data_IF_860515139045
#
_entry.id   IF_860515139045
#
_cell.length_a   1.000
_cell.length_b   1.000
_cell.length_c   1.000
_cell.angle_alpha   90.00
_cell.angle_beta   90.00
_cell.angle_gamma   90.00
#
_symmetry.space_group_name_H-M   'P 1'
#
loop_
_entity.id
_entity.type
_entity.pdbx_description
1 polymer ?
#
# COMPACT_ATOMS: atom_id res chain seq x y z
N UNK A 1 33.88 48.41 58.62
CA UNK A 1 34.35 47.91 57.25
C UNK A 1 32.96 47.69 56.55
N UNK A 2 32.76 47.58 55.35
CA UNK A 2 31.58 47.78 54.12
C UNK A 2 31.37 46.68 54.09
N UNK A 3 30.19 46.31 53.52
CA UNK A 3 30.24 44.30 53.21
C UNK A 3 31.05 44.19 52.05
N UNK A 4 31.41 45.08 50.86
CA UNK A 4 32.54 44.23 50.07
C UNK A 4 33.05 45.99 49.69
N UNK A 5 34.50 45.87 48.78
CA UNK A 5 34.24 46.89 48.69
C UNK A 5 33.93 47.99 47.19
N UNK A 6 33.79 49.35 47.39
CA UNK A 6 33.03 49.87 46.52
C UNK A 6 33.68 50.38 45.13
N UNK A 7 35.23 50.72 45.55
CA UNK A 7 36.14 51.42 45.05
C UNK A 7 37.70 50.59 45.28
N UNK A 8 38.24 51.14 43.99
CA UNK A 8 39.65 49.23 44.15
C UNK A 8 40.64 49.76 45.07
N UNK A 9 40.21 51.07 45.70
CA UNK A 9 41.46 51.12 46.90
C UNK A 9 40.65 51.17 48.62
N UNK A 10 39.40 50.26 48.59
CA UNK A 10 38.44 50.51 49.54
C UNK A 10 38.46 49.04 50.14
N UNK A 11 39.01 48.54 51.22
CA UNK A 11 38.71 47.18 51.32
C UNK A 11 37.33 46.43 52.21
N UNK A 12 36.54 46.03 51.63
CA UNK A 12 35.78 45.04 52.10
C UNK A 12 35.74 44.23 52.91
N UNK A 13 34.71 44.33 53.97
CA UNK A 13 34.90 42.67 54.56
C UNK A 13 35.09 41.78 54.14
N UNK A 14 34.32 41.09 52.70
CA UNK A 14 34.34 40.17 52.25
C UNK A 14 36.02 40.16 51.24
N UNK A 15 36.47 41.22 50.86
CA UNK A 15 37.66 41.50 50.71
C UNK A 15 38.95 40.64 51.54
N UNK A 16 39.01 40.77 52.78
CA UNK A 16 39.57 40.85 53.89
C UNK A 16 38.88 39.15 54.48
N UNK A 17 37.88 39.07 54.40
CA UNK A 17 37.67 37.38 54.61
C UNK A 17 38.29 36.27 54.01
N UNK A 18 38.07 37.16 51.78
CA UNK A 18 38.38 36.04 50.90
C UNK A 18 40.40 35.62 51.23
N UNK A 19 41.11 36.88 51.94
CA UNK A 19 42.41 36.88 51.99
C UNK A 19 42.97 36.36 53.52
N UNK A 20 42.19 36.53 54.49
CA UNK A 20 42.42 34.84 55.51
C UNK A 20 42.17 33.95 55.27
N UNK A 21 41.12 33.19 54.31
CA UNK A 21 40.54 32.16 54.19
C UNK A 21 41.78 31.73 52.92
N UNK A 22 42.54 32.88 52.19
CA UNK A 22 43.41 32.60 50.66
C UNK A 22 42.49 32.48 49.69
N UNK A 23 40.74 32.53 49.59
CA UNK A 23 40.01 32.22 48.51
C UNK A 23 40.20 32.78 47.06
N UNK A 24 40.87 34.58 47.49
CA UNK A 24 41.56 35.59 46.26
C UNK A 24 41.77 35.25 45.11
N UNK A 25 42.80 33.78 45.37
CA UNK A 25 43.90 33.07 43.87
C UNK A 25 42.80 32.81 43.23
N UNK A 26 41.76 32.23 43.81
CA UNK A 26 40.51 31.75 42.83
C UNK A 26 39.70 32.08 41.99
N UNK A 27 39.38 33.77 42.06
CA UNK A 27 38.34 34.39 42.25
C UNK A 27 38.77 34.30 40.36
N UNK A 28 39.81 35.21 39.89
CA UNK A 28 40.35 35.18 38.33
C UNK A 28 40.20 34.06 37.78
N UNK A 29 41.24 32.74 38.31
CA UNK A 29 40.73 31.49 37.58
C UNK A 29 39.57 31.05 37.47
N UNK A 30 38.36 31.12 38.32
CA UNK A 30 36.92 30.65 38.23
C UNK A 30 36.64 31.47 36.88
N UNK A 31 36.75 32.97 37.23
CA UNK A 31 36.23 33.82 36.08
C UNK A 31 36.58 33.96 34.41
N UNK A 32 37.82 33.46 34.61
CA UNK A 32 38.58 33.12 33.00
C UNK A 32 37.84 31.56 32.96
N UNK A 33 37.56 30.51 33.61
CA UNK A 33 37.23 29.47 32.94
C UNK A 33 35.69 29.68 32.84
N UNK A 34 34.90 30.74 33.90
CA UNK A 34 33.57 30.85 32.86
C UNK A 34 33.49 31.43 31.54
N UNK A 35 34.51 32.23 31.42
CA UNK A 35 34.66 33.14 29.89
C UNK A 35 34.74 31.98 28.98
N UNK A 36 35.87 30.94 29.51
CA UNK A 36 36.16 29.62 28.42
C UNK A 36 35.27 29.04 27.72
N UNK A 37 34.77 28.55 29.12
CA UNK A 37 33.00 28.00 28.79
C UNK A 37 32.42 28.34 28.12
N UNK A 38 31.92 30.07 28.55
CA UNK A 38 31.31 30.16 27.74
C UNK A 38 30.83 29.97 26.47
N UNK A 39 32.25 30.75 25.73
CA UNK A 39 32.93 30.68 24.19
C UNK A 39 32.61 29.06 23.67
N UNK A 40 33.30 27.90 24.58
CA UNK A 40 32.96 26.38 23.89
C UNK A 40 31.39 26.32 23.81
N UNK A 41 31.04 26.88 24.65
CA UNK A 41 28.86 26.19 24.71
C UNK A 41 28.38 26.92 23.53
N UNK A 42 28.93 28.14 23.43
CA UNK A 42 28.58 29.20 22.17
C UNK A 42 28.90 28.78 20.56
N UNK A 43 30.28 28.45 20.45
CA UNK A 43 30.89 28.09 19.58
C UNK A 43 30.78 26.94 18.51
N UNK A 44 30.98 25.84 19.72
CA UNK A 44 31.35 24.57 19.61
C UNK A 44 29.83 23.81 19.66
N UNK A 45 29.54 24.11 20.28
CA UNK A 45 28.31 23.63 20.48
C UNK A 45 26.68 24.15 19.72
N UNK A 46 27.16 25.37 19.70
CA UNK A 46 26.13 25.99 19.06
C UNK A 46 26.19 25.60 17.57
N UNK A 47 27.40 25.61 17.15
CA UNK A 47 27.95 25.56 15.23
C UNK A 47 27.32 24.15 15.30
N UNK A 48 27.66 23.12 15.79
CA UNK A 48 26.75 21.54 15.24
C UNK A 48 25.92 21.01 15.47
N UNK A 49 24.96 22.26 17.04
CA UNK A 49 23.66 22.24 16.78
C UNK A 49 23.30 22.85 15.46
N UNK A 50 23.65 24.22 14.88
CA UNK A 50 22.59 24.45 13.44
C UNK A 50 23.07 23.93 12.57
N UNK A 51 24.57 23.03 12.11
CA UNK A 51 24.59 22.37 11.66
C UNK A 51 23.78 20.90 11.18
N UNK A 52 23.42 20.10 11.88
CA UNK A 52 22.66 19.26 12.50
C UNK A 52 20.89 19.13 12.00
N UNK A 53 20.61 20.73 12.89
CA UNK A 53 19.60 21.38 12.49
C UNK A 53 19.15 21.88 10.69
N UNK A 54 20.57 22.49 9.89
CA UNK A 54 20.56 22.63 8.43
C UNK A 54 20.64 21.23 7.68
N UNK A 55 20.43 20.52 7.93
CA UNK A 55 20.93 19.25 7.53
C UNK A 55 19.57 18.57 7.55
N UNK A 56 19.17 18.40 8.90
CA UNK A 56 17.17 17.77 9.14
C UNK A 56 16.46 18.52 8.11
N UNK A 57 16.67 20.09 8.02
CA UNK A 57 15.75 20.57 7.10
C UNK A 57 16.07 20.30 5.90
N UNK A 58 17.37 19.82 5.28
CA UNK A 58 17.79 19.89 3.98
C UNK A 58 17.29 18.50 4.17
N UNK A 59 17.21 17.43 4.60
CA UNK A 59 16.35 16.18 4.63
C UNK A 59 14.71 16.04 4.50
N UNK A 60 14.45 16.94 4.97
CA UNK A 60 13.15 17.15 5.06
C UNK A 60 12.05 17.93 3.33
N UNK A 61 13.40 18.96 3.30
CA UNK A 61 12.91 19.33 1.73
C UNK A 61 13.42 18.15 0.48
N UNK A 62 14.44 17.47 0.24
CA UNK A 62 14.66 16.36 -0.11
C UNK A 62 13.16 14.99 0.01
N UNK A 63 12.43 14.80 0.67
CA UNK A 63 11.68 13.89 1.43
C UNK A 63 10.18 14.65 0.34
N UNK A 64 10.11 15.93 0.33
CA UNK A 64 9.21 16.48 0.33
C UNK A 64 9.13 16.49 -1.71
N UNK A 65 10.40 16.87 -1.59
CA UNK A 65 10.62 16.75 -2.85
C UNK A 65 10.46 15.76 -3.85
N UNK A 66 10.54 14.24 -3.22
CA UNK A 66 10.62 12.83 -3.77
C UNK A 66 9.37 12.42 -4.12
N UNK A 67 8.28 12.72 -2.40
CA UNK A 67 6.80 12.31 -2.44
C UNK A 67 6.15 13.24 -3.56
N UNK A 68 6.41 14.27 -4.15
CA UNK A 68 5.81 14.92 -5.09
C UNK A 68 6.30 14.39 -6.63
N UNK A 69 7.65 14.17 -6.70
CA UNK A 69 7.87 13.16 -8.17
C UNK A 69 7.27 11.77 -7.87
N UNK A 70 7.15 11.24 -7.25
CA UNK A 70 6.54 9.87 -7.07
C UNK A 70 4.81 9.95 -7.32
N UNK A 71 4.45 10.93 -6.86
CA UNK A 71 2.48 11.48 -6.84
C UNK A 71 2.54 12.08 -8.69
N UNK A 72 3.27 12.41 -9.14
CA UNK A 72 3.13 13.11 -10.50
C UNK A 72 3.67 11.38 -11.29
N UNK A 73 4.78 10.90 -10.96
CA UNK A 73 4.86 9.48 -11.78
C UNK A 73 3.90 8.78 -11.73
N UNK A 74 2.82 8.65 -10.82
CA UNK A 74 1.76 8.00 -9.86
C UNK A 74 0.88 8.48 -10.93
N UNK A 75 0.73 9.58 -10.96
CA UNK A 75 -0.75 10.57 -11.82
C UNK A 75 -0.66 9.75 -13.40
N UNK A 76 0.45 10.53 -13.68
CA UNK A 76 1.07 10.07 -15.00
C UNK A 76 0.57 8.70 -15.75
N UNK A 77 1.57 7.48 -14.83
CA UNK A 77 1.37 6.16 -15.34
C UNK A 77 -0.12 5.84 -15.53
N UNK A 78 -0.93 6.46 -14.07
CA UNK A 78 -2.49 5.66 -14.13
C UNK A 78 -3.51 6.42 -15.59
N UNK A 79 -2.67 7.67 -15.94
CA UNK A 79 -3.51 8.18 -17.37
C UNK A 79 -3.27 7.14 -18.65
N UNK A 80 -1.85 6.89 -18.35
CA UNK A 80 -1.01 5.76 -19.45
C UNK A 80 -1.95 4.54 -19.26
N UNK A 81 -2.08 3.93 -18.21
CA UNK A 81 -2.86 3.26 -17.90
C UNK A 81 -3.92 2.94 -18.83
N UNK A 82 -5.06 3.58 -18.78
CA UNK A 82 -6.13 3.97 -18.41
C UNK A 82 -6.25 4.17 -20.10
N UNK A 83 -5.45 5.10 -20.66
CA UNK A 83 -5.35 4.41 -21.91
C UNK A 83 -4.89 3.93 -22.67
N UNK A 84 -4.20 2.96 -22.31
CA UNK A 84 -3.78 1.59 -22.52
C UNK A 84 -5.02 0.50 -22.65
N UNK A 85 -5.67 0.51 -21.66
CA UNK A 85 -6.82 -0.11 -21.51
C UNK A 85 -7.89 0.28 -22.35
N UNK A 86 -8.31 1.25 -22.92
CA UNK A 86 -9.33 1.76 -23.74
C UNK A 86 -8.80 1.27 -25.04
N UNK A 87 -8.09 1.37 -25.68
CA UNK A 87 -7.19 1.38 -26.64
C UNK A 87 -7.00 -0.60 -26.76
N UNK A 88 -6.64 -0.95 -26.06
CA UNK A 88 -6.70 -2.68 -26.11
C UNK A 88 -8.28 -2.96 -26.10
N UNK A 89 -9.28 -2.71 -25.32
CA UNK A 89 -10.63 -2.91 -25.52
C UNK A 89 -11.03 -2.48 -27.01
N UNK A 90 -10.72 -1.45 -27.28
CA UNK A 90 -10.89 -0.81 -28.86
C UNK A 90 -10.55 -2.18 -30.01
N UNK A 91 -9.29 -2.91 -30.06
CA UNK A 91 -8.07 -3.65 -31.00
C UNK A 91 -9.46 -4.90 -30.25
N UNK A 92 -9.59 -5.22 -29.40
CA UNK A 92 -9.93 -6.43 -28.49
C UNK A 92 -11.73 -6.73 -29.70
N UNK A 93 -12.16 -5.41 -29.67
CA UNK A 93 -13.31 -5.14 -30.26
C UNK A 93 -13.49 -5.75 -31.87
N UNK A 94 -12.58 -4.33 -32.53
CA UNK A 94 -12.27 -4.43 -33.61
C UNK A 94 -11.77 -6.28 -34.28
N UNK A 95 -11.22 -7.05 -33.58
CA UNK A 95 -10.51 -8.36 -34.04
C UNK A 95 -11.83 -9.61 -33.93
N UNK A 96 -12.65 -9.33 -32.69
CA UNK A 96 -13.99 -9.55 -32.69
C UNK A 96 -14.73 -9.61 -33.96
N UNK A 97 -14.85 -8.02 -34.57
CA UNK A 97 -15.80 -7.96 -35.87
C UNK A 97 -15.20 -8.25 -36.77
N UNK A 98 -13.63 -8.62 -37.30
CA UNK A 98 -12.59 -8.82 -38.31
C UNK A 98 -12.41 -10.52 -38.57
N UNK A 99 -12.81 -11.11 -36.74
CA UNK A 99 -13.14 -12.58 -36.96
C UNK A 99 -14.45 -13.16 -37.58
N UNK A 100 -15.62 -12.43 -37.06
CA UNK A 100 -16.80 -12.54 -37.73
C UNK A 100 -17.14 -11.81 -38.68
N UNK A 101 -16.40 -10.83 -39.32
CA UNK A 101 -16.33 -10.65 -41.15
C UNK A 101 -15.87 -12.16 -41.96
N UNK A 102 -14.79 -12.60 -41.00
CA UNK A 102 -14.03 -13.81 -41.81
C UNK A 102 -14.84 -14.98 -41.98
N UNK A 103 -15.46 -15.24 -40.50
CA UNK A 103 -16.76 -16.11 -40.41
C UNK A 103 -17.70 -16.61 -41.56
N UNK A 104 -18.27 -14.67 -42.01
CA UNK A 104 -19.30 -14.96 -42.28
C UNK A 104 -18.73 -15.13 -44.23
N UNK A 105 -17.64 -14.50 -44.25
CA UNK A 105 -17.01 -13.99 -45.93
C UNK A 105 -16.39 -15.63 -46.55
N UNK A 106 -16.01 -16.35 -45.28
CA UNK A 106 -15.50 -17.88 -45.19
C UNK A 106 -16.96 -18.64 -45.81
N UNK A 107 -18.09 -18.28 -45.65
CA UNK A 107 -19.02 -19.21 -45.62
C UNK A 107 -18.90 -20.33 -46.02
N UNK A 108 -19.06 -21.55 -44.75
CA UNK A 108 -19.10 -22.99 -44.79
C UNK A 108 -18.27 -23.43 -46.23
N UNK A 109 -16.58 -22.69 -46.07
CA UNK A 109 -16.00 -23.07 -47.22
C UNK A 109 -14.76 -23.69 -46.48
N UNK A 110 -14.97 -24.99 -46.60
CA UNK A 110 -13.42 -26.01 -45.79
C UNK A 110 -13.11 -26.38 -44.76
N UNK A 111 -13.56 -27.06 -43.85
CA UNK A 111 -12.97 -27.97 -43.02
C UNK A 111 -13.41 -28.08 -41.74
N UNK A 112 -13.14 -29.16 -40.54
CA UNK A 112 -14.10 -28.95 -39.52
C UNK A 112 -15.31 -28.65 -38.49
N UNK A 113 -15.85 -27.25 -39.27
CA UNK A 113 -16.92 -27.09 -38.10
C UNK A 113 -18.30 -27.88 -38.18
N UNK A 114 -18.77 -28.35 -39.54
CA UNK A 114 -19.53 -28.96 -39.45
C UNK A 114 -19.72 -30.44 -38.87
N UNK A 115 -18.88 -31.26 -39.26
CA UNK A 115 -18.51 -32.25 -38.48
C UNK A 115 -18.66 -32.30 -37.00
N UNK A 116 -17.79 -31.15 -36.38
CA UNK A 116 -17.79 -30.89 -34.95
C UNK A 116 -18.78 -30.57 -34.29
N UNK A 117 -19.98 -30.06 -35.29
CA UNK A 117 -21.27 -29.66 -34.79
C UNK A 117 -22.15 -30.31 -34.60
N UNK A 118 -21.95 -31.23 -36.33
CA UNK A 118 -22.95 -32.46 -36.22
C UNK A 118 -22.86 -33.37 -35.34
N UNK A 119 -21.51 -33.61 -35.10
CA UNK A 119 -21.39 -34.74 -33.39
C UNK A 119 -21.52 -34.55 -32.38
N UNK A 120 -21.65 -33.40 -31.87
CA UNK A 120 -22.11 -32.77 -30.83
C UNK A 120 -23.72 -32.63 -30.78
N UNK A 121 -24.33 -31.93 -31.87
CA UNK A 121 -25.52 -32.27 -32.33
C UNK A 121 -26.51 -33.70 -32.21
N UNK A 122 -25.41 -34.39 -32.78
CA UNK A 122 -26.28 -36.05 -32.73
C UNK A 122 -25.43 -36.62 -30.90
N UNK A 123 -24.77 -36.37 -30.29
CA UNK A 123 -24.48 -36.59 -28.50
C UNK A 123 -26.01 -36.00 -28.37
N UNK A 124 -26.09 -34.32 -28.40
CA UNK A 124 -27.28 -33.81 -27.50
C UNK A 124 -28.62 -34.78 -27.62
N UNK A 125 -28.94 -35.41 -29.04
CA UNK A 125 -29.68 -35.97 -29.95
C UNK A 125 -30.11 -37.16 -28.98
N UNK A 126 -28.75 -37.84 -29.26
CA UNK A 126 -28.71 -39.29 -27.92
C UNK A 126 -29.30 -39.04 -26.47
N UNK A 127 -28.23 -38.39 -25.93
CA UNK A 127 -28.44 -38.14 -24.46
C UNK A 127 -30.22 -37.28 -24.38
N UNK A 128 -30.24 -36.98 -25.18
CA UNK A 128 -32.30 -36.20 -25.06
C UNK A 128 -33.19 -37.55 -24.91
N UNK A 129 -32.55 -38.32 -26.25
CA UNK A 129 -33.54 -39.77 -26.10
C UNK A 129 -33.51 -40.52 -24.83
N UNK A 130 -32.13 -40.61 -24.03
CA UNK A 130 -32.05 -41.41 -23.06
C UNK A 130 -32.74 -40.47 -21.46
N UNK A 131 -32.25 -39.76 -21.40
CA UNK A 131 -33.15 -38.38 -20.25
C UNK A 131 -34.91 -39.21 -20.87
N UNK A 132 -35.49 -39.12 -22.11
CA UNK A 132 -36.94 -39.48 -22.26
C UNK A 132 -37.31 -41.02 -21.90
N UNK A 133 -36.24 -41.75 -22.19
CA UNK A 133 -36.49 -43.51 -21.84
C UNK A 133 -36.54 -43.24 -19.91
N UNK A 134 -35.61 -42.43 -19.66
CA UNK A 134 -35.29 -42.71 -18.07
C UNK A 134 -36.60 -42.00 -16.90
N UNK A 135 -37.11 -41.05 -17.96
CA UNK A 135 -38.29 -40.26 -17.62
C UNK A 135 -39.84 -41.01 -17.54
N UNK A 136 -39.75 -42.00 -18.40
CA UNK A 136 -40.75 -43.00 -18.87
C UNK A 136 -40.39 -44.20 -17.88
N UNK A 137 -39.13 -44.30 -17.53
CA UNK A 137 -38.86 -45.81 -16.40
C UNK A 137 -38.94 -45.63 -15.18
N UNK A 138 -39.03 -43.73 -14.53
CA UNK A 138 -39.01 -43.63 -13.15
C UNK A 138 -40.86 -43.35 -13.12
N UNK A 139 -41.19 -43.03 -13.65
CA UNK A 139 -42.96 -42.70 -13.63
C UNK A 139 -43.39 -44.35 -13.76
N UNK A 140 -42.98 -45.36 -14.02
CA UNK A 140 -43.39 -46.39 -14.39
C UNK A 140 -43.18 -47.14 -12.71
N UNK A 141 -42.26 -47.26 -12.62
CA UNK A 141 -41.02 -47.38 -11.47
C UNK A 141 -41.66 -46.98 -10.11
N UNK A 142 -42.36 -45.56 -10.26
CA UNK A 142 -43.03 -45.01 -9.39
C UNK A 142 -44.72 -45.36 -9.31
N UNK A 143 -45.09 -45.59 -10.32
CA UNK A 143 -46.81 -46.16 -10.27
C UNK A 143 -46.40 -47.37 -9.72
N UNK A 144 -45.21 -48.11 -9.90
CA UNK A 144 -45.36 -49.77 -9.24
C UNK A 144 -45.32 -49.55 -7.83
N UNK A 145 -44.43 -48.95 -7.33
CA UNK A 145 -44.14 -48.76 -5.81
C UNK A 145 -45.03 -48.10 -5.10
N UNK A 146 -46.10 -47.34 -5.64
CA UNK A 146 -47.14 -46.56 -5.19
C UNK A 146 -48.26 -47.80 -5.02
N UNK A 147 -48.04 -48.05 -5.90
CA UNK A 147 -49.48 -49.44 -6.06
C UNK A 147 -48.56 -50.86 -4.77
N UNK A 148 -47.55 -50.91 -4.86
CA UNK A 148 -46.99 -51.84 -3.87
C UNK A 148 -47.53 -51.02 -2.54
N UNK A 149 -47.17 -50.22 -1.64
CA UNK A 149 -47.28 -49.36 -0.61
C UNK A 149 -48.73 -49.67 -0.62
N UNK A 150 -50.16 -49.20 -1.59
CA UNK A 150 -51.18 -49.27 -1.32
C UNK A 150 -51.42 -50.21 -0.90
N UNK A 151 -51.38 -51.64 -1.43
CA UNK A 151 -51.31 -53.12 -0.90
C UNK A 151 -50.85 -53.38 0.48
N UNK A 152 -49.58 -53.17 0.51
CA UNK A 152 -49.24 -52.98 1.95
C UNK A 152 -49.80 -52.39 3.22
N UNK A 153 -50.57 -50.96 2.82
CA UNK A 153 -51.17 -50.57 3.82
C UNK A 153 -52.82 -51.27 3.87
N UNK A 154 -53.14 -51.63 2.59
CA UNK A 154 -54.53 -52.35 2.70
C UNK A 154 -54.50 -53.62 3.28
N UNK A 155 -53.27 -54.19 3.64
CA UNK A 155 -53.17 -55.61 4.55
C UNK A 155 -52.65 -55.08 5.99
N UNK A 156 -52.59 -53.88 6.52
CA UNK A 156 -52.59 -53.19 7.93
C UNK A 156 -53.12 -52.67 8.20
N UNK A 157 -54.37 -52.87 7.95
CA UNK A 157 -56.14 -52.38 8.17
C UNK A 157 -56.93 -53.86 8.07
#
# INVERSE_FOLDING_TARGET
MKPKAQVAHDEGFLEYLEDIIGTNKYIEKIAESFKHLKVLKSGVIGGVKNEAEAYMLKELSLLKCREMATKLAFEVNSTQISEMQTNISGQEENLKLQRWGLFLNKGCANISVPYVFDNSLRRCKDEFKEFERQDVKYREDLSHLKHKIKKLNDKLD
#
